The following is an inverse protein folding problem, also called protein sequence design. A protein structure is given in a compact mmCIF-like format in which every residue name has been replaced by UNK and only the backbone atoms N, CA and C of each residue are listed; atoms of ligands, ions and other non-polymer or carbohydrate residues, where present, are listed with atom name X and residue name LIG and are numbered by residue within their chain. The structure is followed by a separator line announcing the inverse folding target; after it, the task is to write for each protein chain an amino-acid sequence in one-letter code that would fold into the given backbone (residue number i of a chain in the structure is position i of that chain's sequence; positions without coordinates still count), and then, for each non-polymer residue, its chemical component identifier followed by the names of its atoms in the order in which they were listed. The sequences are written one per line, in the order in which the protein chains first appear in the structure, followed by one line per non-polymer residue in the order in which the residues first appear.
data_IF_062752577179
#
_entry.id   IF_062752577179
#
_cell.length_a   1.000
_cell.length_b   1.000
_cell.length_c   1.000
_cell.angle_alpha   90.00
_cell.angle_beta   90.00
_cell.angle_gamma   90.00
#
_symmetry.space_group_name_H-M   'P 1'
#
loop_
_entity.id
_entity.type
_entity.pdbx_description
1 polymer ?
#
# COMPACT_ATOMS: atom_id res chain seq x y z
N UNK A 1 -36.35 -2.24 45.55
CA UNK A 1 -35.01 -2.33 44.57
C UNK A 1 -34.06 -2.34 45.74
N UNK A 2 -33.60 -3.87 45.28
CA UNK A 2 -32.05 -4.44 46.32
C UNK A 2 -31.14 -3.71 45.83
N UNK A 3 -30.30 -3.71 46.91
CA UNK A 3 -28.83 -3.27 46.77
C UNK A 3 -27.82 -3.52 45.87
N UNK A 4 -28.53 -4.87 45.25
CA UNK A 4 -27.91 -5.50 44.02
C UNK A 4 -28.17 -4.87 42.52
N UNK A 5 -29.10 -4.24 42.73
CA UNK A 5 -29.99 -3.72 41.70
C UNK A 5 -29.25 -2.27 41.55
N UNK A 6 -28.75 -1.48 42.63
CA UNK A 6 -28.19 -0.13 42.42
C UNK A 6 -27.09 -0.70 42.09
N UNK A 7 -25.92 -1.90 42.00
CA UNK A 7 -24.45 -1.66 41.90
C UNK A 7 -24.38 -2.35 39.88
N UNK A 8 -25.31 -2.88 39.55
CA UNK A 8 -25.63 -3.44 38.30
C UNK A 8 -25.89 -2.17 37.59
N UNK A 9 -26.56 -1.38 38.20
CA UNK A 9 -26.69 0.52 37.22
C UNK A 9 -25.57 1.58 37.04
N UNK A 10 -24.60 0.70 37.84
CA UNK A 10 -23.43 1.81 37.97
C UNK A 10 -22.23 0.81 37.60
N UNK A 11 -22.35 0.15 36.78
CA UNK A 11 -21.39 -0.12 35.95
C UNK A 11 -21.81 -0.36 34.41
N UNK A 12 -22.62 0.36 34.39
CA UNK A 12 -23.09 0.95 32.46
C UNK A 12 -22.77 2.07 32.01
N UNK A 13 -22.46 3.15 32.49
CA UNK A 13 -20.73 3.74 32.26
C UNK A 13 -19.59 3.60 32.02
N UNK A 14 -19.23 3.60 30.80
CA UNK A 14 -17.69 3.22 30.49
C UNK A 14 -17.91 2.21 29.83
N UNK A 15 -16.96 1.77 28.79
CA UNK A 15 -16.34 1.10 27.72
C UNK A 15 -17.25 0.92 26.82
N UNK A 16 -17.92 1.72 25.84
CA UNK A 16 -18.50 1.56 24.30
C UNK A 16 -17.04 1.44 23.64
N UNK A 17 -16.03 0.25 23.68
CA UNK A 17 -15.49 -0.46 22.74
C UNK A 17 -14.53 1.01 21.74
N UNK A 18 -13.29 1.50 22.21
CA UNK A 18 -12.05 2.06 21.90
C UNK A 18 -11.34 0.51 21.54
N UNK A 19 -12.00 -0.21 20.51
CA UNK A 19 -11.42 -0.96 19.27
C UNK A 19 -10.79 -0.16 18.03
N UNK A 20 -10.05 0.90 18.65
CA UNK A 20 -9.13 1.57 17.05
C UNK A 20 -8.14 -0.10 16.86
N UNK A 21 -8.97 -0.58 16.12
CA UNK A 21 -7.81 -1.75 15.40
C UNK A 21 -7.31 -0.32 13.99
N UNK A 22 -6.34 -0.36 14.18
CA UNK A 22 -5.45 0.63 13.25
C UNK A 22 -5.48 -0.44 11.84
N UNK A 23 -6.70 0.29 11.01
CA UNK A 23 -7.07 -0.43 9.68
C UNK A 23 -5.40 -0.79 9.31
N UNK A 24 -5.19 -1.27 9.03
CA UNK A 24 -3.59 -1.31 8.45
C UNK A 24 -3.47 -0.80 7.20
N UNK A 25 -3.26 0.17 6.91
CA UNK A 25 -3.08 0.89 5.43
C UNK A 25 -1.55 1.09 5.16
N UNK A 26 -1.47 0.92 3.79
CA UNK A 26 0.07 1.00 3.12
C UNK A 26 -0.07 2.72 2.68
N UNK A 27 1.01 3.65 2.70
CA UNK A 27 1.20 4.92 1.72
C UNK A 27 2.21 4.77 1.03
N UNK A 28 1.81 5.61 -0.23
CA UNK A 28 3.56 5.57 -0.82
C UNK A 28 3.28 7.03 -1.30
N UNK A 29 4.65 7.74 -1.03
CA UNK A 29 5.03 9.40 -0.91
C UNK A 29 6.06 9.96 -1.58
N UNK A 30 6.05 10.70 -2.09
CA UNK A 30 6.92 11.65 -3.00
C UNK A 30 6.77 12.93 -2.82
N UNK A 31 8.16 13.81 -2.12
CA UNK A 31 8.17 14.74 -1.49
C UNK A 31 6.55 15.67 -1.04
N UNK A 32 6.02 14.85 -0.45
CA UNK A 32 4.25 15.33 0.96
C UNK A 32 3.77 14.66 0.09
N UNK A 33 3.44 14.35 -1.23
CA UNK A 33 2.26 13.81 -2.03
C UNK A 33 2.28 12.90 -2.26
N UNK A 34 0.96 11.79 -2.15
CA UNK A 34 0.08 10.77 -1.55
C UNK A 34 -0.22 10.38 -3.03
N UNK A 35 1.13 9.56 -3.82
CA UNK A 35 0.86 8.67 -4.93
C UNK A 35 -0.45 7.71 -5.12
N UNK A 36 0.11 6.31 -3.80
CA UNK A 36 -1.00 5.97 -3.53
C UNK A 36 -1.59 5.68 -2.18
N UNK A 37 -2.39 4.72 -2.34
CA UNK A 37 -3.06 4.38 -0.59
C UNK A 37 -4.15 3.63 -0.53
N UNK A 38 -3.53 2.52 0.50
CA UNK A 38 -4.97 1.50 -0.16
C UNK A 38 -4.69 0.47 1.61
N UNK A 39 -5.90 -0.04 2.18
CA UNK A 39 -5.94 -0.92 2.78
C UNK A 39 -5.97 -2.17 2.26
N UNK A 40 -6.20 -2.50 1.31
CA UNK A 40 -5.19 -4.20 0.45
C UNK A 40 -3.78 -4.09 -0.01
N UNK A 41 -2.77 -4.83 0.14
CA UNK A 41 -1.90 -4.99 -0.36
C UNK A 41 -0.80 -6.01 0.01
N UNK A 42 0.03 -6.57 -0.49
CA UNK A 42 0.31 -7.79 -0.13
C UNK A 42 1.88 -7.02 0.06
N UNK A 43 2.80 -8.21 1.06
CA UNK A 43 4.24 -8.21 1.43
C UNK A 43 4.93 -9.19 0.57
N UNK A 44 5.72 -8.60 -0.32
CA UNK A 44 6.74 -9.84 -0.66
C UNK A 44 8.41 -9.55 -0.58
N UNK A 45 8.82 -10.30 -0.31
CA UNK A 45 10.42 -9.62 0.11
C UNK A 45 10.78 -8.49 0.38
N UNK A 46 10.13 -7.96 1.52
CA UNK A 46 10.09 -6.66 2.43
C UNK A 46 9.63 -5.69 1.31
N UNK A 47 9.11 -5.67 0.19
CA UNK A 47 8.34 -4.98 -0.42
C UNK A 47 7.27 -4.62 -0.17
N UNK A 48 6.53 -3.76 -0.28
CA UNK A 48 4.70 -3.54 0.02
C UNK A 48 3.97 -3.12 -1.71
N UNK A 49 3.25 -4.04 -1.95
CA UNK A 49 2.74 -4.37 -3.88
C UNK A 49 1.24 -3.71 -3.33
N UNK A 50 1.15 -2.48 -3.81
CA UNK A 50 -0.45 -1.98 -4.01
C UNK A 50 -1.18 -2.34 -5.33
N UNK A 51 -2.45 -2.38 -4.92
CA UNK A 51 -3.59 -3.22 -5.81
C UNK A 51 -3.32 -1.67 -7.01
N UNK A 52 -3.44 -2.26 -8.44
CA UNK A 52 -3.63 -0.73 -9.07
C UNK A 52 -4.29 0.12 -8.93
N UNK A 53 -5.93 -0.33 -8.66
CA UNK A 53 -7.01 0.72 -8.48
C UNK A 53 -6.83 1.77 -6.84
N UNK A 54 -5.33 1.25 -6.25
CA UNK A 54 -4.95 2.08 -5.31
C UNK A 54 -3.87 3.39 -5.54
N UNK A 55 -3.57 3.34 -7.00
CA UNK A 55 -2.80 4.30 -7.52
C UNK A 55 -3.59 5.31 -8.30
N UNK A 56 -3.25 6.72 -8.26
CA UNK A 56 -3.20 7.86 -8.45
C UNK A 56 -2.26 7.89 -9.78
N UNK A 57 -2.94 7.11 -10.84
CA UNK A 57 -2.68 7.25 -12.28
C UNK A 57 -2.00 8.32 -12.98
N UNK A 58 -2.41 9.22 -12.60
CA UNK A 58 -2.07 10.91 -13.21
C UNK A 58 -0.45 10.60 -13.17
N UNK A 59 0.16 10.49 -11.88
CA UNK A 59 1.58 10.46 -11.86
C UNK A 59 2.19 9.47 -12.20
N UNK A 60 2.10 8.53 -12.63
CA UNK A 60 2.71 7.36 -13.04
C UNK A 60 2.50 7.25 -15.02
N UNK A 61 3.34 6.67 -15.51
CA UNK A 61 4.11 7.23 -17.08
C UNK A 61 5.12 5.83 -17.33
N UNK A 62 4.10 5.13 -18.05
CA UNK A 62 5.15 3.61 -18.40
C UNK A 62 6.27 3.83 -19.25
N UNK A 63 7.41 3.06 -19.11
CA UNK A 63 8.85 2.90 -19.11
C UNK A 63 8.92 1.32 -20.26
N UNK A 64 9.77 1.52 -21.50
CA UNK A 64 10.02 0.85 -22.02
C UNK A 64 11.24 -0.58 -21.36
N UNK A 65 11.53 0.10 -20.01
CA UNK A 65 12.74 -0.57 -19.24
C UNK A 65 12.25 -1.58 -18.71
N UNK A 66 12.68 -2.98 -18.51
CA UNK A 66 12.47 -4.19 -18.41
C UNK A 66 12.86 -5.16 -17.55
N UNK A 67 13.16 -5.61 -16.34
CA UNK A 67 13.67 -6.52 -16.20
C UNK A 67 13.74 -8.12 -15.45
N UNK A 68 13.98 -9.16 -15.57
CA UNK A 68 13.61 -10.78 -15.35
C UNK A 68 13.85 -11.13 -14.10
N UNK A 69 13.04 -11.55 -13.14
CA UNK A 69 13.25 -12.44 -12.23
C UNK A 69 13.21 -13.83 -12.09
N UNK A 70 14.30 -14.46 -11.81
CA UNK A 70 13.96 -16.29 -12.29
C UNK A 70 12.10 -16.68 -11.60
N UNK A 71 11.86 -15.66 -10.79
CA UNK A 71 10.82 -16.61 -9.75
C UNK A 71 9.37 -15.89 -9.80
N UNK A 72 9.69 -14.43 -10.31
CA UNK A 72 8.56 -13.72 -10.42
C UNK A 72 8.23 -13.46 -11.63
N UNK A 73 8.98 -13.22 -12.81
CA UNK A 73 8.72 -13.29 -14.02
C UNK A 73 9.15 -11.72 -14.41
N UNK A 74 8.71 -11.24 -15.56
CA UNK A 74 9.32 -10.01 -16.27
C UNK A 74 8.46 -8.65 -15.74
N UNK A 75 9.54 -7.75 -14.78
CA UNK A 75 8.49 -6.70 -14.00
C UNK A 75 8.72 -5.85 -15.52
N UNK A 76 7.56 -4.65 -15.41
CA UNK A 76 7.59 -3.18 -16.03
C UNK A 76 7.84 -2.43 -15.28
N UNK A 77 8.27 -1.13 -15.84
CA UNK A 77 8.48 0.04 -14.68
C UNK A 77 7.73 1.36 -14.97
N UNK A 78 7.18 2.26 -14.01
CA UNK A 78 6.58 3.33 -13.96
C UNK A 78 7.91 4.09 -13.84
N UNK A 79 7.84 5.49 -14.31
CA UNK A 79 8.55 6.73 -13.89
C UNK A 79 7.13 7.94 -13.02
N UNK A 80 7.71 8.16 -12.47
CA UNK A 80 6.59 8.85 -10.95
C UNK A 80 7.30 10.20 -11.08
N UNK A 81 6.10 11.02 -11.88
CA UNK A 81 5.67 12.78 -11.94
C UNK A 81 4.83 13.23 -11.67
N UNK A 82 5.08 13.94 -10.07
CA UNK A 82 4.16 14.83 -9.47
C UNK A 82 3.88 16.10 -9.89
N UNK A 83 4.62 16.64 -11.13
CA UNK A 83 4.54 17.65 -11.75
C UNK A 83 5.33 18.81 -11.06
N UNK A 84 6.57 18.57 -10.44
CA UNK A 84 7.10 19.67 -9.68
C UNK A 84 8.48 19.60 -10.23
N UNK A 85 8.61 19.50 -11.88
CA UNK A 85 10.00 19.50 -12.51
C UNK A 85 11.08 18.31 -12.26
N UNK A 86 11.14 17.14 -10.80
CA UNK A 86 11.79 16.01 -11.06
C UNK A 86 11.36 14.93 -11.02
N UNK A 87 10.74 14.44 -12.17
CA UNK A 87 10.22 13.11 -12.57
C UNK A 87 11.28 11.79 -11.88
N UNK A 88 10.65 11.52 -11.32
CA UNK A 88 11.75 9.66 -10.58
C UNK A 88 11.15 8.69 -11.37
N UNK A 89 12.33 9.03 -12.55
CA UNK A 89 12.66 7.92 -13.47
C UNK A 89 12.58 5.58 -13.01
N UNK A 90 12.19 5.19 -13.27
CA UNK A 90 11.85 3.54 -13.11
C UNK A 90 11.49 4.26 -11.41
N UNK A 91 10.94 4.95 -11.03
CA UNK A 91 10.79 4.64 -9.37
C UNK A 91 10.49 3.61 -8.73
N UNK A 92 9.13 2.68 -9.70
CA UNK A 92 7.76 1.93 -9.46
C UNK A 92 7.97 0.92 -10.67
N UNK A 93 7.56 -0.26 -9.97
CA UNK A 93 7.41 -1.58 -10.91
C UNK A 93 6.48 -3.04 -10.25
N UNK A 94 6.08 -2.99 -11.75
CA UNK A 94 5.13 -4.34 -11.71
C UNK A 94 5.32 -5.48 -12.31
N UNK A 95 4.59 -6.48 -11.88
CA UNK A 95 4.75 -7.68 -13.33
C UNK A 95 3.57 -8.07 -13.63
N UNK A 96 3.10 -7.79 -15.25
CA UNK A 96 1.92 -8.14 -15.55
C UNK A 96 1.81 -9.15 -15.50
N UNK A 97 2.34 -9.96 -16.31
CA UNK A 97 2.11 -11.92 -16.05
C UNK A 97 3.15 -12.34 -15.11
N UNK A 98 2.93 -11.96 -13.96
CA UNK A 98 3.99 -13.06 -13.17
C UNK A 98 4.16 -14.59 -13.09
N UNK A 99 4.85 -15.52 -12.64
CA UNK A 99 5.03 -16.60 -12.40
C UNK A 99 4.24 -16.98 -11.88
N UNK A 100 3.50 -18.73 -11.71
CA UNK A 100 2.19 -18.93 -10.67
C UNK A 100 2.78 -18.49 -9.39
N UNK A 101 4.11 -18.69 -8.95
CA UNK A 101 4.87 -18.24 -7.22
C UNK A 101 4.40 -17.16 -7.02
N UNK A 102 3.61 -16.29 -7.41
CA UNK A 102 4.00 -14.93 -8.00
C UNK A 102 2.55 -14.44 -7.80
N UNK A 103 1.46 -15.08 -8.03
CA UNK A 103 -0.16 -14.60 -8.92
C UNK A 103 -0.75 -13.63 -7.81
N UNK A 104 -0.24 -13.58 -6.42
CA UNK A 104 -0.67 -13.04 -6.19
C UNK A 104 -0.70 -11.30 -5.76
N UNK A 105 0.50 -11.02 -6.49
CA UNK A 105 1.13 -9.63 -7.31
C UNK A 105 0.82 -9.00 -8.20
N UNK A 106 -0.08 -9.92 -9.28
CA UNK A 106 -0.40 -10.05 -10.69
C UNK A 106 -0.91 -8.04 -10.77
N UNK A 107 0.29 -7.44 -11.22
CA UNK A 107 -0.58 -5.73 -11.50
C UNK A 107 -0.47 -4.68 -10.79
N UNK A 108 0.16 -5.95 -8.94
CA UNK A 108 0.21 -5.13 -7.95
C UNK A 108 1.85 -3.91 -8.27
N UNK A 109 1.96 -2.59 -7.72
CA UNK A 109 3.02 -1.87 -8.20
C UNK A 109 3.62 -1.50 -6.70
N UNK A 110 5.30 -2.15 -6.91
CA UNK A 110 5.52 -1.82 -5.40
C UNK A 110 6.83 -0.78 -6.12
N UNK A 111 7.46 0.11 -4.76
CA UNK A 111 8.09 1.09 -4.99
C UNK A 111 9.68 1.04 -4.32
N UNK A 112 10.88 1.86 -5.39
CA UNK A 112 12.23 1.87 -4.84
C UNK A 112 11.99 2.77 -3.66
N UNK A 113 12.35 2.26 -2.18
CA UNK A 113 12.45 3.10 -1.19
C UNK A 113 13.49 3.73 -0.87
N UNK A 114 14.62 3.92 -1.46
CA UNK A 114 15.31 5.30 -1.70
C UNK A 114 14.74 6.12 -2.41
N UNK A 115 13.48 6.40 -3.10
CA UNK A 115 13.11 7.90 -3.94
C UNK A 115 11.64 7.57 -3.70
N UNK A 116 11.13 6.71 -2.75
CA UNK A 116 9.68 6.63 -2.40
C UNK A 116 9.18 6.67 -1.19
N UNK A 117 8.90 7.44 -0.48
CA UNK A 117 8.76 6.68 1.37
C UNK A 117 7.54 5.73 1.42
N UNK A 118 7.91 4.51 1.87
CA UNK A 118 6.43 4.35 2.45
C UNK A 118 6.17 3.55 3.45
N UNK A 119 5.35 3.77 4.12
CA UNK A 119 4.43 3.49 5.22
C UNK A 119 3.74 2.18 5.20
N UNK A 120 3.66 1.14 6.11
CA UNK A 120 2.67 -0.12 5.84
C UNK A 120 2.60 -1.20 7.11
#
# INVERSE_FOLDING_TARGET
MTLTDKIKSIFKHDIQDSASSSKMSAKAVVNGVVIAETDRYEKVEGNVYFPPDSLKSDYFKTTETHTACPWKGLASYYTIDIGDGNPLVDAAWYYPEPKPAASNITGYVAFYKNKVQITA
#
